data_IF_260734587933
#
_entry.id   IF_260734587933
#
_cell.length_a   1.000
_cell.length_b   1.000
_cell.length_c   1.000
_cell.angle_alpha   90.00
_cell.angle_beta   90.00
_cell.angle_gamma   90.00
#
_symmetry.space_group_name_H-M   'P 1'
#
loop_
_entity.id
_entity.type
_entity.pdbx_description
1 polymer ?
#
# COMPACT_ATOMS: atom_id res chain seq x y z
N UNK A 1 -5.18 -47.97 -64.32
CA UNK A 1 -4.02 -47.72 -62.97
C UNK A 1 -4.33 -46.33 -62.73
N UNK A 2 -5.00 -46.26 -61.81
CA UNK A 2 -5.08 -44.78 -61.58
C UNK A 2 -4.42 -44.56 -60.07
N UNK A 3 -3.73 -43.60 -60.20
CA UNK A 3 -2.55 -42.99 -59.01
C UNK A 3 -2.90 -41.51 -58.94
N UNK A 4 -3.78 -40.37 -58.52
CA UNK A 4 -3.56 -39.27 -58.02
C UNK A 4 -3.84 -38.50 -56.80
N UNK A 5 -2.47 -38.07 -56.18
CA UNK A 5 -2.17 -37.24 -55.17
C UNK A 5 -1.06 -36.29 -55.20
N UNK A 6 -0.64 -35.10 -54.66
CA UNK A 6 -2.04 -34.43 -53.72
C UNK A 6 -0.92 -32.92 -53.87
N UNK A 7 -1.82 -31.61 -54.45
CA UNK A 7 -1.13 -30.53 -54.27
C UNK A 7 -0.70 -29.98 -52.53
N UNK A 8 0.98 -29.52 -53.00
CA UNK A 8 1.44 -28.98 -51.58
C UNK A 8 0.83 -27.26 -51.67
N UNK A 9 -0.06 -27.15 -50.39
CA UNK A 9 -0.46 -26.22 -50.18
C UNK A 9 0.55 -25.11 -49.63
N UNK A 10 0.40 -23.89 -49.17
CA UNK A 10 1.44 -22.79 -48.78
C UNK A 10 1.95 -22.78 -47.51
N UNK A 11 2.47 -22.50 -46.74
CA UNK A 11 2.71 -22.92 -44.93
C UNK A 11 1.46 -21.52 -44.39
N UNK A 12 0.60 -22.30 -43.47
CA UNK A 12 0.08 -21.52 -42.56
C UNK A 12 0.80 -20.63 -41.50
N UNK A 13 0.41 -19.12 -41.47
CA UNK A 13 1.50 -18.42 -40.47
C UNK A 13 1.11 -18.89 -39.28
N UNK A 14 2.46 -18.51 -38.50
CA UNK A 14 2.38 -18.89 -36.89
C UNK A 14 1.55 -18.32 -36.59
N UNK A 15 0.72 -18.72 -35.64
CA UNK A 15 -0.26 -17.53 -35.00
C UNK A 15 0.97 -17.11 -33.51
N UNK A 16 1.18 -15.92 -33.60
CA UNK A 16 2.11 -15.52 -32.27
C UNK A 16 0.67 -15.78 -30.85
N UNK A 17 1.55 -16.29 -29.95
CA UNK A 17 0.24 -16.01 -28.91
C UNK A 17 0.26 -14.58 -28.36
N UNK A 18 -1.01 -14.38 -27.57
CA UNK A 18 -1.42 -12.95 -27.42
C UNK A 18 -0.44 -13.11 -25.99
N UNK A 19 0.21 -11.53 -26.29
CA UNK A 19 0.81 -11.22 -25.03
C UNK A 19 0.00 -10.95 -24.22
N UNK A 20 0.47 -10.99 -22.61
CA UNK A 20 -0.54 -11.26 -21.60
C UNK A 20 -1.19 -9.54 -21.81
N UNK A 21 -2.38 -9.46 -21.81
CA UNK A 21 -3.27 -8.62 -21.95
C UNK A 21 -2.88 -7.52 -20.50
N UNK A 22 -2.67 -7.96 -19.56
CA UNK A 22 -2.52 -7.36 -18.30
C UNK A 22 -1.01 -6.89 -18.32
N UNK A 23 -0.35 -6.35 -18.85
CA UNK A 23 1.00 -5.71 -18.34
C UNK A 23 0.03 -3.92 -17.92
N UNK A 24 0.04 -4.02 -16.72
CA UNK A 24 -0.31 -3.23 -15.86
C UNK A 24 0.51 -2.19 -16.21
N UNK A 25 0.93 -1.24 -16.63
CA UNK A 25 1.37 0.46 -16.81
C UNK A 25 1.51 0.65 -15.53
N UNK A 26 2.55 1.45 -15.39
CA UNK A 26 3.47 1.36 -13.92
C UNK A 26 2.32 2.53 -13.32
N UNK A 27 1.40 2.25 -12.17
CA UNK A 27 0.41 2.76 -11.96
C UNK A 27 1.07 4.13 -11.03
N UNK A 28 0.57 5.23 -11.99
CA UNK A 28 1.00 6.72 -10.86
C UNK A 28 0.84 6.07 -8.99
N UNK A 29 2.00 6.64 -8.36
CA UNK A 29 2.09 6.43 -7.47
C UNK A 29 0.92 7.32 -6.50
N UNK A 30 0.11 6.57 -5.60
CA UNK A 30 -0.59 7.33 -4.81
C UNK A 30 -0.27 8.72 -4.47
N UNK A 31 -0.75 10.11 -4.13
CA UNK A 31 -0.08 11.11 -3.13
C UNK A 31 -1.11 11.39 -2.52
N UNK A 32 -0.94 12.78 -1.52
CA UNK A 32 -1.95 13.58 -0.94
C UNK A 32 -2.35 14.42 -1.98
N UNK A 33 -3.52 14.84 -2.14
CA UNK A 33 -4.09 16.15 -2.96
C UNK A 33 -3.42 17.50 -1.89
N UNK A 34 -2.62 18.24 -3.03
CA UNK A 34 -1.57 19.38 -2.05
C UNK A 34 -3.20 20.51 -1.51
N UNK A 35 -4.28 20.50 -2.23
CA UNK A 35 -5.09 22.30 -1.54
C UNK A 35 -6.20 21.25 -0.28
N UNK A 36 -6.85 20.55 -1.55
CA UNK A 36 -8.12 19.37 -0.05
C UNK A 36 -7.21 19.31 0.95
N UNK A 37 -6.79 19.61 2.43
CA UNK A 37 -5.80 19.20 3.17
C UNK A 37 -6.61 19.84 4.35
N UNK A 38 -6.80 19.29 5.55
CA UNK A 38 -7.33 19.40 6.72
C UNK A 38 -6.30 20.62 7.51
N UNK A 39 -7.04 21.69 7.97
CA UNK A 39 -6.50 22.85 8.51
C UNK A 39 -5.15 22.55 9.57
N UNK A 40 -5.12 21.39 10.50
CA UNK A 40 -4.30 20.97 10.98
C UNK A 40 -3.45 19.62 10.40
N UNK A 41 -3.50 19.72 9.25
CA UNK A 41 -2.34 18.91 8.56
C UNK A 41 -1.05 19.34 7.64
N UNK A 42 0.04 18.80 8.26
CA UNK A 42 0.94 19.41 7.08
C UNK A 42 1.40 18.38 6.46
N UNK A 43 1.59 18.28 5.27
CA UNK A 43 2.34 17.54 4.14
C UNK A 43 3.97 18.00 4.21
N UNK A 44 4.20 16.32 3.72
CA UNK A 44 5.56 16.72 2.93
C UNK A 44 5.70 17.27 1.91
N UNK A 45 7.04 17.12 0.97
CA UNK A 45 6.99 17.95 0.06
C UNK A 45 6.83 16.93 -1.28
N UNK A 46 7.04 15.84 -1.18
CA UNK A 46 6.37 15.28 -1.86
C UNK A 46 5.23 14.43 -1.70
N UNK A 47 4.32 15.21 -1.28
CA UNK A 47 2.95 14.89 -0.89
C UNK A 47 2.63 13.47 -0.27
N UNK A 48 3.28 12.67 0.05
CA UNK A 48 3.41 11.28 0.57
C UNK A 48 3.23 11.12 1.90
N UNK A 49 3.52 12.10 2.50
CA UNK A 49 3.29 11.92 4.22
C UNK A 49 2.33 13.24 4.85
N UNK A 50 1.09 12.86 5.67
CA UNK A 50 0.32 13.79 6.31
C UNK A 50 0.99 13.48 7.85
N UNK A 51 1.36 14.74 8.35
CA UNK A 51 1.44 14.90 9.62
C UNK A 51 0.30 15.91 10.33
N UNK A 52 -0.41 15.10 11.15
CA UNK A 52 -1.75 16.26 12.17
C UNK A 52 -0.50 17.44 13.07
N UNK A 53 -0.84 18.47 13.34
CA UNK A 53 -0.12 19.48 13.90
C UNK A 53 0.03 19.21 15.87
N UNK A 54 -1.82 19.47 16.09
CA UNK A 54 -1.32 20.07 17.70
C UNK A 54 -3.21 19.27 17.94
N UNK A 55 -3.89 19.89 17.01
CA UNK A 55 -5.34 19.70 17.74
C UNK A 55 -5.74 17.84 17.30
N UNK A 56 -7.31 17.51 17.31
CA UNK A 56 -7.42 15.78 17.63
C UNK A 56 -8.30 16.14 16.02
N UNK A 57 -8.77 17.28 15.56
CA UNK A 57 -9.78 18.05 14.70
C UNK A 57 -9.11 18.31 12.94
N UNK A 58 -10.30 18.22 12.11
CA UNK A 58 -9.16 19.08 10.88
C UNK A 58 -7.91 18.06 10.11
N UNK A 59 -8.14 16.95 10.97
CA UNK A 59 -7.02 15.54 10.11
C UNK A 59 -7.63 15.59 9.14
N UNK A 60 -8.49 15.60 7.47
CA UNK A 60 -9.16 14.98 6.67
C UNK A 60 -8.00 15.21 5.65
N UNK A 61 -7.92 14.67 5.14
CA UNK A 61 -7.13 14.38 3.46
C UNK A 61 -7.14 13.52 2.20
N UNK A 62 -7.23 13.16 1.08
CA UNK A 62 -7.42 12.92 0.16
C UNK A 62 -6.71 12.75 -0.66
N UNK A 63 -6.87 11.57 -1.56
CA UNK A 63 -5.61 11.02 -2.75
C UNK A 63 -5.13 12.16 -3.70
N UNK A 64 -4.53 12.15 -4.51
CA UNK A 64 -4.20 13.27 -5.30
C UNK A 64 -5.13 12.63 -6.60
N UNK A 65 -5.87 11.77 -6.82
CA UNK A 65 -6.05 11.25 -7.90
C UNK A 65 -7.08 10.04 -7.90
N UNK A 66 -7.90 10.32 -8.84
CA UNK A 66 -9.11 8.42 -8.36
C UNK A 66 -8.47 7.25 -8.29
N UNK A 67 -9.28 6.35 -7.38
CA UNK A 67 -8.74 5.41 -6.94
C UNK A 67 -9.84 4.32 -7.43
N UNK A 68 -8.93 3.76 -8.65
CA UNK A 68 -9.87 2.31 -9.36
C UNK A 68 -10.69 1.29 -8.03
N UNK A 69 -11.52 0.90 -8.91
CA UNK A 69 -12.12 -0.39 -7.52
C UNK A 69 -11.24 -1.47 -7.65
N UNK A 70 -11.21 -2.35 -6.46
CA UNK A 70 -9.76 -2.97 -6.34
C UNK A 70 -8.51 -2.50 -6.20
N UNK A 71 -8.40 -1.39 -6.71
CA UNK A 71 -6.98 -0.84 -6.30
C UNK A 71 -6.67 -0.67 -4.80
N UNK A 72 -5.56 -1.00 -4.64
CA UNK A 72 -5.12 -0.83 -2.38
C UNK A 72 -4.56 0.34 -2.47
N UNK A 73 -4.93 0.91 -1.56
CA UNK A 73 -4.32 2.04 -1.03
C UNK A 73 -3.58 1.37 0.32
N UNK A 74 -2.19 1.69 -0.01
CA UNK A 74 -1.46 1.46 1.41
C UNK A 74 -1.09 2.64 1.97
N UNK A 75 -1.04 2.71 3.59
CA UNK A 75 -0.28 3.44 4.65
C UNK A 75 0.20 2.84 5.63
N UNK A 76 1.00 3.68 5.82
CA UNK A 76 2.08 3.45 6.87
C UNK A 76 1.67 4.54 8.07
N UNK A 77 1.36 3.96 9.34
CA UNK A 77 1.14 5.01 10.42
C UNK A 77 2.69 5.18 10.87
N UNK A 78 3.08 6.49 10.96
CA UNK A 78 4.57 6.71 11.24
C UNK A 78 4.28 7.27 12.45
N UNK A 79 3.62 7.98 12.99
CA UNK A 79 3.42 8.33 15.02
C UNK A 79 2.47 8.14 15.46
N UNK A 80 2.29 7.80 16.84
CA UNK A 80 1.13 7.72 17.61
C UNK A 80 1.49 8.71 18.90
N UNK A 81 0.10 9.37 19.30
CA UNK A 81 0.31 10.13 19.93
C UNK A 81 -0.54 9.69 21.58
N UNK A 82 0.44 9.25 22.36
CA UNK A 82 -0.58 8.96 23.76
C UNK A 82 -1.86 9.92 23.74
N UNK A 83 -2.86 9.30 24.94
CA UNK A 83 -3.98 10.79 25.56
C UNK A 83 -4.73 11.04 24.73
N UNK A 84 -5.00 10.36 23.42
CA UNK A 84 -6.09 10.63 22.61
C UNK A 84 -6.98 9.17 22.42
N UNK A 85 -8.25 9.23 22.47
CA UNK A 85 -9.01 8.24 22.49
C UNK A 85 -9.81 8.05 20.63
N UNK A 86 -9.88 7.55 19.77
CA UNK A 86 -9.98 6.71 18.51
C UNK A 86 -8.71 6.74 18.12
N UNK A 87 -8.73 6.32 16.75
CA UNK A 87 -7.56 6.07 15.79
C UNK A 87 -7.88 6.45 14.04
N UNK A 88 -6.86 6.18 13.32
CA UNK A 88 -7.05 6.42 12.05
C UNK A 88 -8.49 6.07 11.57
N UNK A 89 -9.20 7.10 10.83
CA UNK A 89 -10.27 6.72 9.27
C UNK A 89 -9.84 6.61 8.52
N UNK A 90 -10.44 5.53 7.56
CA UNK A 90 -9.95 5.47 6.13
C UNK A 90 -12.01 5.20 5.14
N UNK A 91 -11.54 5.42 3.80
CA UNK A 91 -12.68 5.42 3.15
C UNK A 91 -12.44 5.80 1.90
N UNK A 92 -13.72 6.40 1.06
CA UNK A 92 -13.45 6.44 -0.42
C UNK A 92 -14.54 7.95 -0.29
N UNK A 93 -14.28 8.49 -0.88
CA UNK A 93 -15.64 9.93 -1.28
C UNK A 93 -15.77 9.94 -3.39
N UNK A 94 -16.73 10.65 -3.11
CA UNK A 94 -17.10 11.20 -4.50
C UNK A 94 -16.73 12.71 -4.54
N UNK A 95 -16.56 13.50 -3.50
CA UNK A 95 -16.58 14.65 -3.55
C UNK A 95 -14.77 14.82 -4.30
N UNK A 96 -15.16 15.58 -5.29
CA UNK A 96 -13.87 15.79 -6.11
C UNK A 96 -12.33 16.74 -5.24
N UNK A 97 -11.84 16.41 -5.11
CA UNK A 97 -10.90 17.27 -4.35
C UNK A 97 -10.36 18.28 -4.49
N UNK A 98 -10.34 18.38 -6.29
CA UNK A 98 -10.45 19.79 -6.92
C UNK A 98 -10.79 21.36 -6.64
N UNK A 99 -12.55 20.79 -6.11
CA UNK A 99 -13.60 21.45 -5.70
C UNK A 99 -13.44 21.55 -4.36
N UNK A 100 -12.73 21.13 -3.25
CA UNK A 100 -12.78 21.76 -2.12
C UNK A 100 -11.42 22.30 -1.19
N UNK A 101 -11.51 23.37 -0.99
CA UNK A 101 -10.71 24.03 -0.22
C UNK A 101 -10.60 23.69 1.19
N UNK A 102 -9.88 24.12 2.00
CA UNK A 102 -9.03 23.26 3.15
C UNK A 102 -10.04 24.28 4.27
N UNK A 103 -10.51 25.42 3.98
CA UNK A 103 -12.25 25.98 4.81
C UNK A 103 -12.59 25.61 4.66
N UNK A 104 -13.48 24.75 3.74
CA UNK A 104 -14.68 23.91 3.33
C UNK A 104 -14.78 22.83 3.86
N UNK A 105 -13.84 22.15 4.57
CA UNK A 105 -13.86 21.00 4.78
C UNK A 105 -14.05 20.76 6.51
N UNK A 106 -15.15 19.70 7.02
CA UNK A 106 -15.42 19.71 8.07
C UNK A 106 -14.15 19.01 9.19
N UNK A 107 -14.73 19.25 10.69
CA UNK A 107 -13.52 19.26 11.21
C UNK A 107 -13.43 17.11 11.32
N UNK A 108 -14.04 16.46 10.87
CA UNK A 108 -14.19 15.07 10.54
C UNK A 108 -14.46 14.48 9.48
N UNK A 109 -14.26 13.07 8.87
CA UNK A 109 -14.90 12.60 8.13
C UNK A 109 -16.19 12.04 8.61
N UNK A 110 -15.74 11.11 9.51
CA UNK A 110 -17.47 10.66 10.45
C UNK A 110 -17.67 11.69 11.40
N UNK A 111 -18.70 11.98 11.59
CA UNK A 111 -20.01 11.52 10.84
C UNK A 111 -19.96 12.89 9.55
N UNK A 112 -19.36 14.05 9.60
CA UNK A 112 -19.50 15.17 9.50
C UNK A 112 -19.67 15.55 7.94
N UNK A 113 -18.59 14.44 7.05
CA UNK A 113 -17.80 14.79 5.82
C UNK A 113 -18.68 13.80 4.90
N UNK A 114 -19.45 12.89 5.84
CA UNK A 114 -20.09 11.30 5.40
C UNK A 114 -21.83 12.35 5.21
N UNK A 115 -22.50 13.01 5.94
CA UNK A 115 -23.60 14.23 5.91
C UNK A 115 -23.87 15.06 5.08
N UNK A 116 -22.48 15.71 4.38
CA UNK A 116 -22.76 16.89 3.58
C UNK A 116 -22.45 16.17 2.22
N UNK A 117 -21.51 15.02 1.65
CA UNK A 117 -21.24 14.13 0.81
C UNK A 117 -21.39 12.92 0.57
N UNK A 118 -21.39 12.13 -0.93
CA UNK A 118 -21.01 10.74 -1.18
C UNK A 118 -20.12 10.40 -0.45
N UNK A 119 -19.87 10.28 1.03
CA UNK A 119 -18.67 10.16 1.88
C UNK A 119 -18.85 8.45 2.18
N UNK A 120 -18.11 7.22 2.12
CA UNK A 120 -17.61 6.15 3.08
C UNK A 120 -16.41 5.89 3.71
N UNK A 121 -16.82 6.17 5.60
CA UNK A 121 -15.92 5.87 5.93
C UNK A 121 -15.82 5.45 6.90
N UNK A 122 -14.50 4.80 7.58
CA UNK A 122 -15.06 4.09 9.10
C UNK A 122 -13.67 4.40 9.66
N UNK A 123 -13.79 4.41 11.49
CA UNK A 123 -12.65 4.27 12.17
C UNK A 123 -12.30 2.81 11.80
N UNK A 124 -10.74 2.15 12.34
CA UNK A 124 -10.14 1.08 11.56
C UNK A 124 -10.54 0.75 13.61
N UNK A 125 -10.83 -0.44 13.83
CA UNK A 125 -10.85 -1.36 14.54
C UNK A 125 -9.61 -1.38 16.10
N UNK A 126 -9.98 -1.29 17.29
CA UNK A 126 -9.18 -1.00 18.17
C UNK A 126 -7.77 -2.09 17.83
N UNK A 127 -6.30 -1.42 17.95
CA UNK A 127 -5.59 -2.16 18.45
C UNK A 127 -4.32 -1.86 16.82
N UNK A 128 -5.85 -1.82 15.59
CA UNK A 128 -4.99 -1.35 14.60
C UNK A 128 -4.76 0.08 14.21
N UNK A 129 -3.55 0.18 13.64
CA UNK A 129 -3.05 1.74 13.27
C UNK A 129 -2.32 2.29 14.37
N UNK A 130 -1.32 1.37 15.00
CA UNK A 130 -0.14 1.40 15.88
C UNK A 130 1.39 1.81 15.09
N UNK A 131 1.86 2.57 15.43
CA UNK A 131 3.44 2.61 14.93
C UNK A 131 3.99 2.03 14.26
N UNK A 132 4.27 1.97 12.56
CA UNK A 132 4.70 0.74 11.91
C UNK A 132 3.86 -0.09 11.34
N UNK A 133 2.24 -0.07 11.27
CA UNK A 133 1.28 -0.87 10.82
C UNK A 133 0.94 -0.05 9.26
N UNK A 134 1.28 -1.08 8.39
CA UNK A 134 0.89 -0.73 7.32
C UNK A 134 -0.74 -1.26 7.29
N UNK A 135 -1.63 -0.25 6.82
CA UNK A 135 -2.65 -0.42 6.40
C UNK A 135 -3.05 -0.29 4.95
N UNK A 136 -3.89 -1.17 4.40
CA UNK A 136 -4.20 -1.45 3.25
C UNK A 136 -5.33 -1.65 2.81
N UNK A 137 -6.54 -0.25 2.28
CA UNK A 137 -7.82 -0.59 2.03
C UNK A 137 -7.82 -0.14 0.80
N UNK A 138 -9.59 -0.58 0.45
CA UNK A 138 -9.75 -0.86 -0.79
C UNK A 138 -11.22 -1.06 -1.30
N UNK A 139 -11.67 -0.74 -2.31
CA UNK A 139 -13.49 -0.49 -2.54
C UNK A 139 -13.42 -1.79 -3.72
N UNK A 140 -14.08 -2.90 -3.32
CA UNK A 140 -14.45 -4.05 -4.79
C UNK A 140 -15.75 -3.51 -5.59
N UNK A 141 -15.75 -3.72 -6.70
CA UNK A 141 -16.91 -4.13 -7.90
C UNK A 141 -18.10 -4.25 -6.91
N UNK A 142 -18.63 -4.30 -6.01
CA UNK A 142 -20.05 -4.74 -5.24
C UNK A 142 -20.27 -3.21 -4.19
N UNK A 143 -19.38 -2.78 -4.24
CA UNK A 143 -19.52 -1.35 -3.66
C UNK A 143 -19.16 -1.56 -2.12
N UNK A 144 -18.10 -2.48 -1.44
CA UNK A 144 -17.79 -3.07 -0.34
C UNK A 144 -15.97 -2.48 0.26
N UNK A 145 -16.24 -1.44 1.30
CA UNK A 145 -15.03 -1.10 1.68
C UNK A 145 -14.32 -2.05 2.56
N UNK A 146 -13.49 -3.18 2.31
CA UNK A 146 -12.58 -3.43 3.28
C UNK A 146 -11.38 -2.68 3.66
N UNK A 147 -10.44 -3.19 4.65
CA UNK A 147 -9.13 -2.72 5.12
C UNK A 147 -8.71 -4.08 6.02
N UNK A 148 -6.71 -4.13 5.48
CA UNK A 148 -5.89 -5.32 5.72
C UNK A 148 -4.96 -4.23 6.87
N UNK A 149 -4.72 -4.57 8.15
CA UNK A 149 -3.47 -4.22 8.19
C UNK A 149 -2.32 -5.21 8.77
N UNK A 150 -1.54 -4.98 7.91
CA UNK A 150 -0.06 -5.77 7.85
C UNK A 150 -0.67 -7.13 7.10
N UNK A 151 -0.50 -8.82 7.83
CA UNK A 151 -1.10 -9.57 7.41
C UNK A 151 -1.93 -10.29 7.59
N UNK A 152 -3.03 -9.37 8.57
CA UNK A 152 -3.96 -9.92 9.49
C UNK A 152 -5.46 -10.04 8.91
N UNK A 153 -6.43 -10.44 9.07
CA UNK A 153 -7.69 -10.55 8.72
C UNK A 153 -7.94 -9.57 7.89
N UNK A 154 -8.63 -9.83 6.71
CA UNK A 154 -9.69 -8.32 5.96
C UNK A 154 -11.21 -8.35 6.44
N UNK A 155 -11.17 -6.94 7.01
CA UNK A 155 -11.48 -6.09 7.74
C UNK A 155 -12.96 -5.80 6.87
N UNK A 156 -14.28 -5.97 6.63
CA UNK A 156 -15.20 -5.29 5.73
C UNK A 156 -15.53 -3.98 6.93
N UNK A 157 -15.09 -2.81 6.64
CA UNK A 157 -15.67 -1.86 7.24
C UNK A 157 -16.57 -0.66 6.80
N UNK A 158 -17.02 -0.87 5.51
CA UNK A 158 -18.81 -0.32 5.05
C UNK A 158 -19.51 -1.26 3.78
N UNK A 159 -20.54 -1.09 3.49
CA UNK A 159 -21.15 -2.11 2.52
C UNK A 159 -21.86 -0.64 1.82
N UNK A 160 -22.31 -0.64 0.82
CA UNK A 160 -22.87 0.34 -0.18
C UNK A 160 -22.34 1.25 -0.85
N UNK A 161 -20.71 1.30 -0.87
CA UNK A 161 -20.32 2.50 -1.92
C UNK A 161 -21.01 2.60 -2.84
N UNK A 162 -21.37 3.72 -3.38
CA UNK A 162 -22.02 3.84 -4.52
C UNK A 162 -20.59 4.09 -5.55
N UNK A 163 -20.93 2.78 -6.66
CA UNK A 163 -20.12 2.70 -7.77
C UNK A 163 -20.64 3.27 -9.03
N UNK A 164 -19.72 3.40 -10.08
CA UNK A 164 -20.09 3.92 -11.31
C UNK A 164 -19.80 5.44 -11.48
N UNK A 165 -19.07 6.37 -10.31
CA UNK A 165 -18.13 7.17 -10.58
C UNK A 165 -16.87 7.54 -10.01
N UNK A 166 -15.61 8.27 -10.54
CA UNK A 166 -15.30 8.46 -9.51
C UNK A 166 -14.48 8.74 -8.22
N UNK A 167 -14.04 7.79 -7.59
CA UNK A 167 -13.97 7.75 -6.01
C UNK A 167 -12.82 8.45 -5.43
N UNK A 168 -12.86 9.02 -4.66
CA UNK A 168 -10.49 9.63 -4.10
C UNK A 168 -11.15 8.47 -3.05
N UNK A 169 -9.50 8.35 -2.30
CA UNK A 169 -9.11 8.00 -1.10
C UNK A 169 -9.18 8.92 -0.09
N UNK A 170 -9.99 8.91 1.22
CA UNK A 170 -10.32 9.68 2.14
C UNK A 170 -9.96 8.84 3.32
N UNK A 171 -9.22 9.92 3.96
CA UNK A 171 -8.41 9.33 5.60
C UNK A 171 -8.15 10.52 6.26
N UNK A 172 -8.60 10.71 7.69
CA UNK A 172 -8.50 10.93 9.05
C UNK A 172 -7.72 10.72 9.67
N UNK A 173 -6.67 11.42 9.83
CA UNK A 173 -5.42 11.50 10.21
C UNK A 173 -6.06 11.88 11.63
N UNK A 174 -6.44 10.90 12.88
CA UNK A 174 -7.45 11.42 13.35
C UNK A 174 -7.44 10.71 14.96
N UNK A 175 -7.44 11.22 16.23
CA UNK A 175 -7.15 10.29 17.57
C UNK A 175 -5.71 9.72 18.17
N UNK A 176 -5.31 8.80 17.99
CA UNK A 176 -3.50 8.77 18.59
C UNK A 176 -3.30 8.30 17.39
N UNK A 177 -3.83 8.78 15.92
CA UNK A 177 -2.63 8.34 14.53
C UNK A 177 -2.24 10.31 14.47
N UNK A 178 -1.13 10.11 14.58
CA UNK A 178 -0.31 11.66 14.43
C UNK A 178 0.02 12.32 13.07
N UNK A 179 0.78 11.19 12.33
CA UNK A 179 0.95 11.15 10.83
C UNK A 179 1.26 9.77 10.08
N UNK A 180 0.97 9.56 8.80
CA UNK A 180 0.92 8.70 8.38
C UNK A 180 1.40 8.94 7.15
N UNK A 181 1.97 8.03 6.17
CA UNK A 181 2.75 7.91 4.85
C UNK A 181 2.41 7.61 3.68
N UNK A 182 1.36 8.01 2.77
CA UNK A 182 1.09 6.90 1.24
C UNK A 182 2.17 6.34 0.98
N UNK A 183 2.30 4.27 0.72
CA UNK A 183 3.75 3.81 0.24
C UNK A 183 2.76 3.70 -1.29
N UNK A 184 4.05 3.49 -1.89
CA UNK A 184 4.33 2.99 -3.00
C UNK A 184 4.09 1.49 -3.68
N UNK A 185 3.04 1.27 -4.38
CA UNK A 185 2.79 -0.21 -4.85
C UNK A 185 3.81 -0.78 -5.31
N UNK A 186 4.75 -0.16 -6.19
CA UNK A 186 5.71 -0.42 -7.41
C UNK A 186 7.27 -0.82 -6.24
N UNK A 187 7.51 0.15 -5.43
CA UNK A 187 8.47 0.03 -4.28
C UNK A 187 8.01 -1.46 -3.70
N UNK A 188 7.01 -1.28 -3.53
CA UNK A 188 6.62 -3.16 -2.36
C UNK A 188 7.05 -4.27 -2.95
N UNK A 189 7.02 -4.21 -4.39
CA UNK A 189 6.98 -5.42 -5.27
C UNK A 189 8.98 -6.45 -4.94
N UNK A 190 8.73 -7.61 -4.53
CA UNK A 190 10.36 -8.15 -4.36
C UNK A 190 10.55 -7.88 -5.86
N UNK A 191 11.56 -7.73 -6.16
CA UNK A 191 12.54 -7.71 -7.63
C UNK A 191 12.28 -9.02 -7.66
N UNK A 192 11.62 -9.17 -9.01
CA UNK A 192 11.74 -10.55 -9.92
C UNK A 192 13.63 -10.38 -9.88
N UNK A 193 13.98 -11.54 -9.48
CA UNK A 193 15.23 -11.75 -9.97
C UNK A 193 15.85 -12.36 -11.06
N UNK A 194 16.36 -11.77 -11.77
CA UNK A 194 16.35 -11.56 -13.42
C UNK A 194 16.87 -13.33 -13.47
N UNK A 195 17.02 -14.22 -13.99
CA UNK A 195 17.34 -15.37 -14.15
C UNK A 195 18.61 -15.17 -15.42
N UNK A 196 20.14 -14.75 -14.75
CA UNK A 196 20.80 -14.60 -15.47
C UNK A 196 22.01 -15.88 -16.59
N UNK A 197 21.36 -15.91 -17.33
CA UNK A 197 21.69 -17.28 -18.07
C UNK A 197 23.03 -16.34 -19.14
N UNK A 198 24.38 -17.14 -18.66
CA UNK A 198 25.52 -17.47 -19.59
C UNK A 198 25.97 -16.15 -20.12
N UNK A 199 27.08 -15.43 -19.86
CA UNK A 199 28.41 -15.37 -20.91
C UNK A 199 29.66 -16.12 -20.04
N UNK A 200 29.81 -16.81 -21.12
CA UNK A 200 31.42 -17.73 -21.17
C UNK A 200 32.23 -16.79 -21.45
N UNK A 201 33.38 -16.19 -20.39
CA UNK A 201 34.37 -16.66 -20.40
C UNK A 201 35.28 -16.87 -19.39
N UNK A 202 36.06 -17.61 -20.18
CA UNK A 202 37.19 -19.07 -19.81
C UNK A 202 38.23 -17.59 -19.08
N UNK A 203 39.07 -18.18 -18.20
CA UNK A 203 40.98 -18.38 -17.58
C UNK A 203 41.05 -18.02 -16.31
N UNK A 204 42.23 -18.40 -15.73
CA UNK A 204 42.52 -19.85 -16.06
C UNK A 204 42.92 -20.42 -14.33
N UNK A 205 43.06 -21.76 -13.98
CA UNK A 205 43.44 -22.13 -13.15
C UNK A 205 44.46 -21.79 -12.46
N UNK A 206 44.70 -21.55 -10.75
CA UNK A 206 46.05 -21.68 -10.74
C UNK A 206 45.79 -22.87 -9.28
N UNK A 207 46.29 -23.80 -9.15
CA UNK A 207 46.26 -24.87 -8.62
C UNK A 207 47.64 -24.39 -6.94
N UNK A 208 46.63 -24.85 -5.48
CA UNK A 208 47.81 -24.45 -4.95
C UNK A 208 47.61 -24.39 -3.21
N UNK A 209 46.90 -26.28 -3.02
CA UNK A 209 46.35 -26.34 -1.74
C UNK A 209 47.72 -25.99 -0.66
N UNK A 210 47.36 -26.28 0.58
CA UNK A 210 47.73 -26.49 1.79
C UNK A 210 47.17 -26.74 3.29
N UNK A 211 46.32 -27.72 3.63
CA UNK A 211 45.83 -28.24 5.21
C UNK A 211 46.48 -27.35 5.96
N UNK A 212 46.06 -26.81 7.18
CA UNK A 212 46.43 -27.41 8.25
C UNK A 212 45.27 -26.52 9.67
N UNK A 213 44.31 -27.89 10.19
CA UNK A 213 43.39 -27.28 11.36
C UNK A 213 44.42 -26.35 12.49
N UNK A 214 43.63 -26.04 13.23
CA UNK A 214 43.29 -25.89 14.48
C UNK A 214 42.56 -25.57 15.49
N UNK A 215 41.79 -26.43 16.11
CA UNK A 215 40.95 -26.22 17.23
C UNK A 215 41.46 -25.49 18.54
N UNK A 216 40.56 -24.67 18.97
CA UNK A 216 40.93 -24.49 20.94
C UNK A 216 39.62 -24.47 21.14
N UNK A 217 39.42 -25.22 22.36
CA UNK A 217 38.38 -25.36 23.09
C UNK A 217 38.80 -24.63 24.88
N UNK A 218 37.53 -23.57 24.70
CA UNK A 218 36.91 -23.52 26.71
C UNK A 218 36.20 -22.60 26.11
N UNK A 219 35.29 -22.38 26.84
CA UNK A 219 34.06 -23.17 28.50
C UNK A 219 34.25 -22.04 29.08
N UNK A 220 33.38 -21.49 29.72
CA UNK A 220 32.66 -21.35 30.92
C UNK A 220 31.41 -20.81 30.66
N UNK A 221 30.43 -21.27 32.00
CA UNK A 221 29.62 -20.93 32.35
C UNK A 221 29.62 -19.59 33.65
N UNK A 222 28.90 -19.00 33.98
CA UNK A 222 28.32 -18.41 35.18
C UNK A 222 26.79 -18.33 35.12
N UNK A 223 26.51 -18.81 36.22
CA UNK A 223 25.21 -18.51 36.91
C UNK A 223 24.55 -17.05 37.14
N UNK A 224 23.34 -17.18 37.29
CA UNK A 224 22.52 -16.86 38.34
C UNK A 224 23.08 -15.47 39.01
N UNK A 225 22.29 -14.40 39.76
CA UNK A 225 22.29 -13.95 40.84
C UNK A 225 20.72 -12.92 40.33
N UNK A 226 19.29 -13.02 40.99
CA UNK A 226 18.48 -12.42 41.29
C UNK A 226 18.30 -12.44 42.32
N UNK A 227 17.99 -11.27 43.15
CA UNK A 227 17.11 -11.19 44.50
C UNK A 227 15.95 -10.39 44.62
N UNK A 228 15.28 -10.62 45.01
CA UNK A 228 13.94 -10.17 45.62
C UNK A 228 13.91 -9.23 46.17
N UNK A 229 13.15 -8.22 46.93
CA UNK A 229 11.96 -8.05 47.74
C UNK A 229 11.08 -6.73 46.62
#
# INVERSE_FOLDING_TARGET
MAFAARGSGPPRPALTPPAPADAEMPREALRFHAEAVGAQVRLDAQRSTARRRATFRDGIVFSQRPVRPGERVELRVLCHECGWVGGLRVGFTRLDPERVTASGLPPFVCPDLEQQSPTWAAMLPDGCGLTGDVVRFWVNRLGRLFAQVNAGPRLLLRKDVLMGAPLWAVMDVYGTTKAIELLDPTVSAPTPAMPWVLSDEALPESKGGHHRTENFNQGQSVRQLVPRQ
#
